data_IF_350392897037
#
_entry.id   IF_350392897037
#
_cell.length_a   1.000
_cell.length_b   1.000
_cell.length_c   1.000
_cell.angle_alpha   90.00
_cell.angle_beta   90.00
_cell.angle_gamma   90.00
#
_symmetry.space_group_name_H-M   'P 1'
#
loop_
_entity.id
_entity.type
_entity.pdbx_description
1 polymer ?
#
# COMPACT_ATOMS: atom_id res chain seq x y z
N UNK A 1 11.02 -18.05 -9.40
CA UNK A 1 11.88 -16.58 -9.49
C UNK A 1 10.85 -15.33 -10.67
N UNK A 2 10.09 -15.85 -11.82
CA UNK A 2 9.53 -15.81 -12.48
C UNK A 2 8.29 -14.56 -11.74
N UNK A 3 7.16 -15.79 -10.78
CA UNK A 3 6.66 -15.32 -9.81
C UNK A 3 6.80 -13.65 -9.12
N UNK A 4 8.30 -13.87 -8.73
CA UNK A 4 8.66 -12.65 -7.85
C UNK A 4 8.86 -11.18 -8.46
N UNK A 5 9.29 -11.52 -9.63
CA UNK A 5 9.65 -10.54 -10.35
C UNK A 5 8.05 -9.80 -10.99
N UNK A 6 7.61 -10.51 -11.23
CA UNK A 6 5.77 -10.24 -11.45
C UNK A 6 5.11 -9.60 -10.40
N UNK A 7 5.69 -9.85 -9.22
CA UNK A 7 4.95 -9.61 -8.15
C UNK A 7 5.40 -7.78 -7.59
N UNK A 8 6.96 -7.98 -8.16
CA UNK A 8 7.46 -6.61 -7.72
C UNK A 8 7.09 -5.84 -8.73
N UNK A 9 6.84 -6.03 -10.07
CA UNK A 9 6.41 -5.28 -11.29
C UNK A 9 4.77 -4.45 -11.03
N UNK A 10 4.18 -5.86 -10.62
CA UNK A 10 2.63 -5.56 -10.28
C UNK A 10 2.73 -4.28 -8.92
N UNK A 11 2.98 -5.04 -8.20
CA UNK A 11 3.08 -3.91 -7.20
C UNK A 11 3.43 -2.13 -7.31
N UNK A 12 4.56 -2.15 -8.32
CA UNK A 12 5.25 -1.06 -9.25
C UNK A 12 3.89 -0.30 -10.28
N UNK A 13 3.38 -0.86 -10.81
CA UNK A 13 2.17 -0.36 -10.99
C UNK A 13 0.90 0.17 -10.81
N UNK A 14 0.78 -1.02 -9.29
CA UNK A 14 -0.31 -0.28 -8.55
C UNK A 14 -0.12 0.97 -7.42
N UNK A 15 1.12 1.27 -7.32
CA UNK A 15 1.96 2.46 -6.45
C UNK A 15 1.69 3.42 -7.55
N UNK A 16 2.01 3.15 -9.19
CA UNK A 16 2.35 4.21 -9.87
C UNK A 16 0.84 4.75 -10.29
N UNK A 17 -0.62 4.15 -10.40
CA UNK A 17 -1.53 3.97 -10.50
C UNK A 17 -2.14 5.23 -9.12
N UNK A 18 -2.10 4.66 -7.81
CA UNK A 18 -2.24 5.53 -7.05
C UNK A 18 -1.10 6.87 -7.01
N UNK A 19 -0.10 6.97 -7.35
CA UNK A 19 0.56 8.18 -7.11
C UNK A 19 0.05 9.37 -8.10
N UNK A 20 -0.23 9.42 -8.75
CA UNK A 20 -1.40 10.19 -9.36
C UNK A 20 -2.67 11.04 -8.92
N UNK A 21 -3.48 10.26 -8.24
CA UNK A 21 -4.84 10.54 -7.36
C UNK A 21 -3.60 11.47 -6.32
N UNK A 22 -3.13 10.77 -5.44
CA UNK A 22 -1.85 11.11 -4.28
C UNK A 22 -1.24 12.24 -4.84
N UNK A 23 -1.27 12.61 -5.92
CA UNK A 23 0.06 13.76 -6.08
C UNK A 23 -1.33 15.06 -6.15
N UNK A 24 -2.32 14.74 -6.86
CA UNK A 24 -3.52 15.67 -6.93
C UNK A 24 -4.07 16.20 -5.55
N UNK A 25 -4.11 15.21 -4.93
CA UNK A 25 -4.37 15.58 -3.29
C UNK A 25 -3.51 15.90 -2.98
N UNK A 26 -2.29 15.86 -3.27
CA UNK A 26 -0.97 16.48 -1.97
C UNK A 26 -1.11 18.15 -2.59
N UNK A 27 -1.69 18.51 -4.03
CA UNK A 27 -1.39 19.42 -4.79
C UNK A 27 -2.50 20.63 -3.90
N UNK A 28 -3.86 19.90 -3.68
CA UNK A 28 -5.08 20.59 -2.64
C UNK A 28 -4.64 20.52 -1.11
N UNK A 29 -4.03 19.61 -0.86
CA UNK A 29 -3.62 19.50 0.63
C UNK A 29 -2.45 20.66 0.81
N UNK A 30 -1.51 21.06 -0.09
CA UNK A 30 -0.47 22.07 0.16
C UNK A 30 -1.02 23.42 0.06
N UNK A 31 -2.00 23.50 -0.83
CA UNK A 31 -3.12 25.01 -0.81
C UNK A 31 -3.46 25.05 0.25
N UNK A 32 -4.21 23.86 1.01
CA UNK A 32 -4.86 23.87 2.12
C UNK A 32 -4.18 24.04 3.65
N UNK A 33 -2.98 23.62 3.37
CA UNK A 33 -1.58 23.62 4.42
C UNK A 33 -1.37 24.84 4.78
N UNK A 34 -1.12 25.70 3.00
CA UNK A 34 -0.45 26.96 3.17
C UNK A 34 -1.52 28.00 3.67
N UNK A 35 -3.07 27.84 3.57
CA UNK A 35 -4.23 28.96 3.93
C UNK A 35 -4.62 28.67 5.48
N UNK A 36 -4.37 27.37 6.21
CA UNK A 36 -4.43 27.19 6.99
C UNK A 36 -3.14 27.82 7.87
N UNK A 37 -1.72 27.79 7.44
CA UNK A 37 -0.81 28.04 8.36
C UNK A 37 -0.88 29.98 8.13
N UNK A 38 -1.65 30.23 7.58
CA UNK A 38 -2.00 32.00 7.21
C UNK A 38 -2.81 32.22 8.19
N UNK A 39 -4.25 31.06 8.32
CA UNK A 39 -5.21 31.64 9.50
C UNK A 39 -4.79 31.63 11.40
N UNK A 40 -3.87 30.38 11.18
CA UNK A 40 -3.79 30.10 12.31
C UNK A 40 -2.07 30.39 12.79
N UNK A 41 -1.36 31.28 12.03
CA UNK A 41 -0.21 31.79 12.50
C UNK A 41 0.12 31.85 14.23
N UNK A 42 -0.46 32.32 14.82
CA UNK A 42 -0.73 32.88 16.26
C UNK A 42 -0.67 31.74 17.36
N UNK A 43 -0.89 30.36 17.02
CA UNK A 43 -0.84 28.96 17.22
C UNK A 43 0.37 28.62 17.61
N UNK A 44 0.91 28.31 18.84
CA UNK A 44 2.34 27.60 18.89
C UNK A 44 2.41 26.71 18.73
N UNK A 45 1.51 25.78 17.92
CA UNK A 45 1.32 24.25 17.51
C UNK A 45 1.06 24.32 15.92
N UNK A 46 0.97 25.75 15.28
CA UNK A 46 1.04 25.59 13.37
C UNK A 46 2.00 24.92 13.34
N UNK A 47 3.49 24.69 13.50
CA UNK A 47 4.61 23.96 13.44
C UNK A 47 4.46 22.43 13.15
N UNK A 48 3.36 21.92 13.35
CA UNK A 48 3.06 20.36 13.33
C UNK A 48 1.95 20.42 12.33
N UNK A 49 0.90 21.74 11.94
CA UNK A 49 0.45 21.83 10.87
C UNK A 49 0.59 21.85 9.66
N UNK A 50 1.74 22.54 9.76
CA UNK A 50 2.66 22.76 8.43
C UNK A 50 3.74 22.23 7.57
N UNK A 51 3.78 20.94 8.44
CA UNK A 51 4.43 19.83 7.42
C UNK A 51 3.84 19.10 6.89
N UNK A 52 3.33 19.18 5.30
CA UNK A 52 2.73 18.61 4.38
C UNK A 52 3.02 17.34 4.04
N UNK A 53 3.94 16.96 4.37
CA UNK A 53 5.38 15.51 3.98
C UNK A 53 4.11 14.81 4.87
N UNK A 54 4.20 14.93 5.84
CA UNK A 54 3.37 14.06 6.79
C UNK A 54 2.02 13.65 6.62
N UNK A 55 1.44 13.98 5.59
CA UNK A 55 0.16 14.33 5.39
C UNK A 55 0.08 13.53 4.20
N UNK A 56 0.70 13.69 3.33
CA UNK A 56 0.77 13.15 2.23
C UNK A 56 1.82 11.84 2.06
N UNK A 57 2.73 11.65 2.79
CA UNK A 57 3.15 10.16 3.37
C UNK A 57 1.78 9.56 3.27
N UNK A 58 0.89 9.84 4.69
CA UNK A 58 -0.41 9.22 5.19
C UNK A 58 -1.18 8.96 4.20
N UNK A 59 -1.42 10.31 2.99
CA UNK A 59 -2.55 10.00 2.38
C UNK A 59 -2.09 9.23 1.55
N UNK A 60 -1.08 8.80 1.24
CA UNK A 60 -0.42 7.66 -0.33
C UNK A 60 -0.90 6.26 0.51
N UNK A 61 -0.60 6.41 1.60
CA UNK A 61 -0.54 4.91 2.21
C UNK A 61 -1.97 4.21 2.79
N UNK A 62 -2.76 5.48 3.19
CA UNK A 62 -4.32 5.47 3.13
C UNK A 62 -5.15 5.20 1.68
N UNK A 63 -4.58 5.97 0.79
CA UNK A 63 -5.35 5.86 -0.27
C UNK A 63 -4.61 4.30 -1.32
N UNK A 64 -3.56 3.84 -0.89
CA UNK A 64 -3.18 2.70 -1.39
C UNK A 64 -4.30 1.75 -0.39
N UNK A 65 -3.91 1.11 0.55
CA UNK A 65 -4.53 0.39 1.53
C UNK A 65 -5.98 0.32 1.47
N UNK A 66 -7.05 1.38 0.66
CA UNK A 66 -8.28 1.95 0.17
C UNK A 66 -8.69 0.93 -1.15
N UNK A 67 -7.69 1.36 -2.09
CA UNK A 67 -7.14 0.90 -3.56
C UNK A 67 -6.85 -0.65 -3.82
N UNK A 68 -6.43 -1.22 -2.95
CA UNK A 68 -5.64 -2.37 -2.99
C UNK A 68 -6.87 -3.13 -2.49
N UNK A 69 -7.88 -2.40 -1.19
CA UNK A 69 -8.68 -3.75 -0.68
C UNK A 69 -10.17 -3.83 -1.71
N UNK A 70 -10.08 -2.36 -2.43
CA UNK A 70 -11.11 -2.54 -2.99
C UNK A 70 -11.70 -3.61 -4.23
N UNK A 71 -10.51 -3.28 -4.69
CA UNK A 71 -9.89 -3.77 -6.39
C UNK A 71 -9.76 -5.26 -5.59
N UNK A 72 -9.56 -5.91 -4.76
CA UNK A 72 -9.29 -7.31 -4.36
C UNK A 72 -10.44 -7.45 -4.02
N UNK A 73 -11.87 -7.09 -2.88
CA UNK A 73 -12.87 -7.11 -2.61
C UNK A 73 -13.63 -7.41 -3.50
N UNK A 74 -13.76 -6.78 -4.43
CA UNK A 74 -14.50 -6.58 -6.20
C UNK A 74 -14.17 -7.90 -7.20
N UNK A 75 -12.76 -7.24 -7.34
CA UNK A 75 -12.25 -8.35 -8.55
C UNK A 75 -11.52 -9.23 -8.23
N UNK A 76 -11.03 -9.65 -6.82
CA UNK A 76 -9.92 -10.64 -6.63
C UNK A 76 -8.67 -10.17 -6.73
N UNK A 77 -8.38 -9.18 -7.76
CA UNK A 77 -7.13 -8.31 -8.58
C UNK A 77 -7.09 -7.24 -8.32
N UNK A 78 -5.36 -6.38 -8.53
CA UNK A 78 -5.55 -4.95 -9.19
C UNK A 78 -5.00 -4.85 -10.08
N UNK A 79 -5.15 -3.52 -10.47
CA UNK A 79 -4.75 -3.51 -11.90
C UNK A 79 -3.36 -4.11 -12.66
N UNK A 80 -2.26 -3.59 -11.58
CA UNK A 80 -1.16 -3.88 -11.57
C UNK A 80 -0.80 -5.82 -11.70
N UNK A 81 -1.97 -6.23 -10.54
CA UNK A 81 -1.31 -7.63 -10.66
C UNK A 81 -2.26 -8.17 -12.32
N UNK A 82 -3.47 -7.94 -12.52
CA UNK A 82 -3.82 -8.28 -13.90
C UNK A 82 -3.15 -7.98 -15.04
N UNK A 83 -2.52 -6.84 -14.92
CA UNK A 83 -1.76 -6.87 -16.19
C UNK A 83 -0.32 -8.18 -16.08
N UNK A 84 0.04 -8.62 -15.13
CA UNK A 84 1.03 -9.74 -14.60
C UNK A 84 0.42 -10.88 -14.89
N UNK A 85 -1.19 -10.70 -15.05
CA UNK A 85 -1.80 -12.25 -14.85
C UNK A 85 -1.88 -12.82 -13.16
N UNK A 86 -1.39 -12.00 -12.67
CA UNK A 86 -1.74 -12.68 -11.06
C UNK A 86 -2.81 -12.52 -10.40
N UNK A 87 -3.56 -13.42 -9.77
CA UNK A 87 -5.26 -13.34 -8.73
C UNK A 87 -4.71 -13.46 -7.34
N UNK A 88 -5.14 -12.95 -6.59
CA UNK A 88 -5.31 -13.39 -5.14
C UNK A 88 -6.61 -14.24 -4.81
N UNK A 89 -5.84 -14.93 -4.03
CA UNK A 89 -6.92 -16.40 -3.68
C UNK A 89 -6.65 -16.26 -1.75
N UNK A 90 -8.00 -16.41 -0.92
CA UNK A 90 -7.82 -16.86 0.20
C UNK A 90 -7.55 -18.30 0.29
N UNK A 91 -7.06 -18.68 1.16
CA UNK A 91 -6.09 -20.39 1.50
C UNK A 91 -7.73 -21.20 2.01
N UNK A 92 -8.12 -20.37 2.60
CA UNK A 92 -9.10 -21.23 3.42
C UNK A 92 -10.96 -20.23 3.43
N UNK A 93 -11.55 -20.46 2.25
CA UNK A 93 -12.82 -20.49 1.80
C UNK A 93 -12.86 -18.70 0.78
N UNK A 94 -13.57 -17.91 0.82
CA UNK A 94 -13.61 -16.96 -0.18
C UNK A 94 -12.96 -15.68 0.76
N UNK A 95 -12.67 -14.79 -0.31
CA UNK A 95 -11.96 -13.39 -0.21
C UNK A 95 -13.24 -12.54 0.57
N UNK A 96 -12.96 -12.45 1.77
CA UNK A 96 -13.54 -11.59 2.76
C UNK A 96 -12.84 -10.29 2.34
N UNK A 97 -13.67 -9.18 3.25
CA UNK A 97 -13.35 -7.61 3.10
C UNK A 97 -12.46 -7.53 4.00
N UNK A 98 -12.63 -8.03 5.49
CA UNK A 98 -11.43 -8.13 6.20
C UNK A 98 -10.46 -8.57 5.79
N UNK A 99 -9.82 -9.32 5.67
CA UNK A 99 -8.92 -10.32 4.68
C UNK A 99 -8.38 -9.41 3.46
N UNK A 100 -8.96 -8.66 2.94
CA UNK A 100 -8.26 -7.80 2.30
C UNK A 100 -7.82 -6.75 3.17
N UNK A 101 -8.41 -6.09 4.06
CA UNK A 101 -8.14 -5.08 4.33
C UNK A 101 -6.74 -5.15 5.10
N UNK A 102 -6.77 -6.67 5.67
CA UNK A 102 -5.57 -6.87 6.84
C UNK A 102 -4.42 -7.04 6.06
N UNK A 103 -4.45 -7.63 4.91
CA UNK A 103 -3.70 -8.00 4.21
C UNK A 103 -3.11 -6.93 3.36
N UNK A 104 -3.52 -5.62 3.00
CA UNK A 104 -3.02 -4.71 2.28
C UNK A 104 -2.50 -3.22 3.48
N UNK A 105 -3.03 -3.80 4.83
CA UNK A 105 -2.51 -3.04 5.95
C UNK A 105 -1.13 -3.37 6.11
N UNK A 106 -1.04 -4.85 6.21
CA UNK A 106 0.00 -5.57 6.78
C UNK A 106 1.14 -5.27 5.16
N UNK A 107 0.57 -5.15 4.28
CA UNK A 107 1.36 -5.07 3.25
C UNK A 107 2.03 -3.52 3.31
N UNK A 108 1.35 -2.99 3.48
CA UNK A 108 1.30 -1.24 3.29
C UNK A 108 2.38 -0.67 4.57
N UNK A 109 2.29 -1.37 5.75
CA UNK A 109 3.03 -1.31 6.94
C UNK A 109 4.50 -2.13 6.79
N UNK A 110 4.69 -3.20 6.01
CA UNK A 110 6.41 -3.58 5.87
C UNK A 110 6.26 -3.32 4.39
N UNK A 111 6.02 -2.34 3.67
CA UNK A 111 6.86 -1.95 2.07
C UNK A 111 6.24 -0.69 1.90
N UNK A 112 5.41 0.06 2.41
CA UNK A 112 4.59 1.36 2.21
C UNK A 112 5.38 2.81 2.08
N UNK A 113 6.43 2.81 3.77
CA UNK A 113 7.07 3.64 4.17
C UNK A 113 8.76 3.41 3.67
N UNK A 114 9.35 3.98 3.13
CA UNK A 114 10.48 4.04 3.66
C UNK A 114 11.31 4.03 4.64
N UNK A 115 10.30 4.62 5.71
CA UNK A 115 10.80 4.73 7.10
C UNK A 115 10.30 3.95 7.98
N UNK A 116 9.59 2.66 7.38
CA UNK A 116 8.87 1.81 8.01
C UNK A 116 10.14 0.70 9.05
N UNK A 117 10.16 0.62 10.65
CA UNK A 117 10.96 -0.01 10.88
C UNK A 117 10.95 -1.62 10.56
N UNK A 118 9.76 -2.18 9.94
CA UNK A 118 9.75 -3.00 9.10
C UNK A 118 10.07 -3.84 8.00
N UNK A 119 10.78 -2.42 7.68
CA UNK A 119 11.71 -2.37 6.08
C UNK A 119 12.23 -3.94 5.71
N UNK A 120 12.84 -4.20 7.22
CA UNK A 120 13.43 -5.92 6.91
C UNK A 120 12.80 -6.82 6.47
N UNK A 121 11.67 -6.67 7.43
CA UNK A 121 10.47 -7.99 7.32
C UNK A 121 10.10 -8.18 5.69
N UNK A 122 10.74 -6.47 5.30
CA UNK A 122 10.06 -7.18 3.84
C UNK A 122 11.06 -7.21 2.72
N UNK A 123 12.12 -7.23 3.29
CA UNK A 123 13.54 -7.72 2.44
C UNK A 123 13.36 -9.22 2.78
N UNK A 124 12.93 -10.08 4.22
CA UNK A 124 12.97 -11.21 3.97
C UNK A 124 11.92 -11.50 3.55
N UNK A 125 11.10 -11.03 3.40
CA UNK A 125 9.54 -12.18 2.93
C UNK A 125 9.87 -12.20 0.98
N UNK A 126 10.57 -10.84 0.84
CA UNK A 126 11.01 -11.33 -0.84
C UNK A 126 11.70 -12.72 -0.78
N UNK A 127 12.86 -12.79 -0.01
CA UNK A 127 13.74 -14.04 -0.14
C UNK A 127 13.24 -15.01 0.54
N UNK A 128 11.78 -15.35 1.34
CA UNK A 128 11.31 -16.31 1.74
C UNK A 128 10.28 -16.63 0.24
N UNK A 129 9.90 -15.72 -0.06
CA UNK A 129 8.96 -15.68 -1.47
C UNK A 129 10.26 -16.27 -2.89
N UNK A 130 11.29 -16.39 -2.66
CA UNK A 130 12.30 -16.35 -3.73
C UNK A 130 12.40 -17.84 -3.50
N UNK A 131 13.14 -18.38 -2.21
CA UNK A 131 14.33 -19.22 -2.39
C UNK A 131 12.66 -20.63 -2.30
N UNK A 132 11.48 -20.40 -2.01
CA UNK A 132 10.59 -21.62 -1.80
C UNK A 132 10.04 -21.87 -2.98
N UNK A 133 9.98 -20.47 -4.12
CA UNK A 133 9.15 -20.36 -5.13
C UNK A 133 7.81 -20.30 -4.52
N UNK A 134 7.43 -19.63 -3.46
CA UNK A 134 6.25 -19.69 -2.59
C UNK A 134 5.22 -18.56 -3.03
N UNK A 135 3.40 -19.32 -3.10
CA UNK A 135 2.98 -18.26 -3.68
C UNK A 135 2.31 -17.93 -2.22
N UNK A 136 3.07 -17.48 -1.21
CA UNK A 136 2.68 -16.83 -0.60
C UNK A 136 3.62 -16.12 0.25
N UNK A 137 3.56 -14.62 0.07
CA UNK A 137 4.69 -13.49 1.34
C UNK A 137 4.08 -13.96 2.91
N UNK A 138 4.92 -12.77 3.61
CA UNK A 138 4.48 -13.23 5.02
C UNK A 138 3.38 -11.87 5.06
N UNK A 139 2.79 -10.98 4.79
CA UNK A 139 1.68 -10.44 4.01
C UNK A 139 0.40 -11.06 3.91
N UNK A 140 0.49 -12.25 2.93
CA UNK A 140 -0.22 -13.50 2.84
C UNK A 140 -0.16 -13.86 3.34
N UNK A 141 0.60 -14.76 4.29
CA UNK A 141 0.58 -15.37 5.48
C UNK A 141 -0.40 -15.31 7.09
N UNK A 142 -0.01 -13.70 6.62
CA UNK A 142 -0.58 -13.04 7.82
C UNK A 142 -2.64 -12.85 7.71
N UNK A 143 -2.11 -12.62 6.24
CA UNK A 143 -3.75 -12.81 6.58
C UNK A 143 -4.56 -14.10 5.50
N UNK A 144 -3.61 -15.27 5.53
CA UNK A 144 -4.14 -16.50 4.88
C UNK A 144 -4.84 -16.47 3.36
N UNK A 145 -3.53 -15.91 2.75
CA UNK A 145 -4.08 -15.30 1.44
C UNK A 145 -2.82 -15.92 0.46
N UNK A 146 -2.74 -16.35 -1.22
CA UNK A 146 -1.95 -16.89 -1.79
C UNK A 146 -2.02 -15.87 -2.98
N UNK A 147 -1.11 -15.97 -4.05
CA UNK A 147 -1.27 -15.23 -5.08
C UNK A 147 -0.35 -16.41 -6.42
N UNK A 148 -1.60 -16.48 -7.66
CA UNK A 148 -1.19 -17.43 -8.43
C UNK A 148 -1.03 -16.96 -9.99
#
# INVERSE_FOLDING_TARGET
MELVIRRILANIIDHIIIAIPTFILGILLFGFSVLFRVLFWFLPWNWMISNPFWAFAGSMSILYILYETLSLYSMKTTIGKKLMNLEVRAIDGTLDGWTCLLRSTVKELIFGASKSPLFLLGILSIVYTLIADNHSSFHDIAAKTRIW
#
